data_IF_784048116859
#
_entry.id   IF_784048116859
#
_cell.length_a   1.000
_cell.length_b   1.000
_cell.length_c   1.000
_cell.angle_alpha   90.00
_cell.angle_beta   90.00
_cell.angle_gamma   90.00
#
_symmetry.space_group_name_H-M   'P 1'
#
loop_
_entity.id
_entity.type
_entity.pdbx_description
1 polymer ?
#
# COMPACT_ATOMS: atom_id res chain seq x y z
N UNK A 1 3.22 -4.49 -20.77
CA UNK A 1 2.03 -3.80 -20.89
C UNK A 1 1.05 -3.93 -19.48
N UNK A 2 1.05 -5.63 -19.28
CA UNK A 2 -0.32 -5.16 -17.81
C UNK A 2 0.66 -4.60 -16.82
N UNK A 3 1.74 -4.54 -16.45
CA UNK A 3 2.35 -3.73 -15.42
C UNK A 3 2.13 -2.14 -15.39
N UNK A 4 2.52 -1.85 -16.90
CA UNK A 4 2.50 -0.32 -16.74
C UNK A 4 1.00 -0.06 -17.17
N UNK A 5 -0.34 -0.91 -17.28
CA UNK A 5 -1.47 -0.26 -16.69
C UNK A 5 -1.82 -0.23 -15.72
N UNK A 6 -1.64 -1.29 -14.69
CA UNK A 6 -1.54 -1.03 -13.09
C UNK A 6 -0.85 -0.01 -13.05
N UNK A 7 0.35 0.52 -12.94
CA UNK A 7 0.81 1.40 -12.57
C UNK A 7 0.57 2.59 -12.93
N UNK A 8 -0.35 3.02 -13.71
CA UNK A 8 -1.21 3.99 -14.00
C UNK A 8 -2.47 3.98 -13.20
N UNK A 9 -3.63 3.32 -13.18
CA UNK A 9 -4.40 2.75 -12.49
C UNK A 9 -4.17 3.12 -11.09
N UNK A 10 -3.35 2.36 -10.57
CA UNK A 10 -3.17 2.82 -8.99
C UNK A 10 -2.39 5.01 -8.83
N UNK A 11 -1.87 5.14 -10.26
CA UNK A 11 -1.32 6.98 -10.03
C UNK A 11 -2.85 7.45 -10.02
N UNK A 12 -3.87 6.98 -10.75
CA UNK A 12 -4.74 7.73 -10.67
C UNK A 12 -6.00 7.52 -9.45
N UNK A 13 -5.72 6.58 -8.95
CA UNK A 13 -6.32 6.48 -7.99
C UNK A 13 -5.93 6.70 -6.36
N UNK A 14 -4.51 7.04 -6.73
CA UNK A 14 -3.49 8.26 -5.46
C UNK A 14 -4.25 9.30 -5.43
N UNK A 15 -4.72 10.12 -7.25
CA UNK A 15 -4.74 11.27 -7.49
C UNK A 15 -6.13 11.71 -6.72
N UNK A 16 -7.25 10.74 -7.08
CA UNK A 16 -8.26 10.88 -6.81
C UNK A 16 -8.55 10.69 -5.14
N UNK A 17 -7.31 10.47 -4.28
CA UNK A 17 -7.49 10.85 -2.61
C UNK A 17 -7.44 11.90 -2.18
N UNK A 18 -6.86 13.17 -3.19
CA UNK A 18 -6.65 14.32 -2.83
C UNK A 18 -8.42 15.16 -3.26
N UNK A 19 -9.26 14.45 -3.73
CA UNK A 19 -10.91 15.18 -4.51
C UNK A 19 -11.88 15.48 -2.94
N UNK A 20 -12.47 15.89 -2.84
CA UNK A 20 -13.92 16.33 -2.41
C UNK A 20 -14.57 14.94 -1.87
N UNK A 21 -13.76 13.66 -1.60
CA UNK A 21 -14.44 12.33 -1.39
C UNK A 21 -14.48 12.27 0.47
N UNK A 22 -15.56 11.65 0.50
CA UNK A 22 -15.31 11.31 2.29
C UNK A 22 -14.30 10.05 3.00
N UNK A 23 -13.80 10.21 3.96
CA UNK A 23 -12.72 9.69 4.92
C UNK A 23 -12.90 8.62 4.99
N UNK A 24 -14.55 8.10 5.07
CA UNK A 24 -14.50 6.27 4.58
C UNK A 24 -14.11 6.06 3.12
N UNK A 25 -14.31 6.75 2.25
CA UNK A 25 -14.02 6.45 0.79
C UNK A 25 -12.83 6.98 0.51
N UNK A 26 -12.04 8.03 0.95
CA UNK A 26 -10.37 8.17 0.92
C UNK A 26 -9.59 6.80 1.82
N UNK A 27 -9.95 6.40 2.81
CA UNK A 27 -9.23 5.22 3.55
C UNK A 27 -9.32 3.48 3.37
N UNK A 28 -10.59 3.54 2.32
CA UNK A 28 -11.07 2.51 1.53
C UNK A 28 -10.41 2.81 0.16
N UNK A 29 -10.22 3.81 -0.92
CA UNK A 29 -9.64 3.29 -2.14
C UNK A 29 -8.29 3.66 -1.47
N UNK A 30 -7.56 4.20 -0.41
CA UNK A 30 -6.30 4.03 -0.41
C UNK A 30 -5.53 2.84 0.21
N UNK A 31 -6.54 2.30 0.95
CA UNK A 31 -6.13 0.82 1.59
C UNK A 31 -6.27 -0.14 0.12
N UNK A 32 -6.66 0.03 -0.65
CA UNK A 32 -6.93 -0.85 -1.43
C UNK A 32 -5.97 -0.85 -2.56
N UNK A 33 -5.51 0.55 -2.68
CA UNK A 33 -4.56 1.20 -3.95
C UNK A 33 -3.27 0.68 -3.17
N UNK A 34 -3.10 0.60 -1.98
CA UNK A 34 -1.64 0.23 -1.00
C UNK A 34 -1.40 -1.20 -1.37
N UNK A 35 -3.06 -2.08 -1.05
CA UNK A 35 -3.02 -3.45 -1.05
C UNK A 35 -2.36 -3.80 -2.56
N UNK A 36 -2.68 -3.21 -3.71
CA UNK A 36 -2.58 -3.50 -5.10
C UNK A 36 -0.82 -3.00 -5.50
N UNK A 37 -0.15 -2.14 -4.72
CA UNK A 37 0.54 -1.72 -4.81
C UNK A 37 2.09 -2.93 -4.50
N UNK A 38 1.33 -3.21 -3.02
CA UNK A 38 2.23 -4.17 -2.12
C UNK A 38 2.22 -5.39 -3.26
N UNK A 39 0.85 -6.16 -3.86
CA UNK A 39 0.72 -7.24 -4.07
C UNK A 39 1.87 -7.53 -5.61
N UNK A 40 1.70 -6.11 -5.96
CA UNK A 40 2.70 -6.31 -7.51
C UNK A 40 4.18 -6.32 -7.08
N UNK A 41 5.10 -5.59 -5.89
CA UNK A 41 5.71 -5.66 -5.31
C UNK A 41 6.42 -7.22 -5.23
N UNK A 42 5.58 -7.89 -4.83
CA UNK A 42 5.59 -8.76 -4.12
C UNK A 42 5.61 -9.65 -5.24
N UNK A 43 4.60 -10.00 -5.90
CA UNK A 43 4.96 -10.79 -7.47
C UNK A 43 5.79 -10.68 -8.24
N UNK A 44 6.35 -8.98 -7.90
CA UNK A 44 7.94 -9.22 -8.70
C UNK A 44 9.31 -9.50 -7.70
N UNK A 45 8.68 -10.32 -7.05
CA UNK A 45 9.90 -10.89 -6.25
C UNK A 45 10.20 -12.36 -6.88
N UNK A 46 8.77 -12.90 -6.98
CA UNK A 46 8.16 -14.57 -7.20
C UNK A 46 8.98 -14.83 -8.56
N UNK A 47 8.57 -16.32 -8.40
CA UNK A 47 8.87 -17.12 -9.45
C UNK A 47 8.48 -16.58 -11.15
N UNK A 48 8.37 -15.96 -12.05
CA UNK A 48 7.59 -15.73 -13.34
C UNK A 48 6.54 -16.56 -13.82
N UNK A 49 5.39 -16.92 -12.76
CA UNK A 49 4.75 -18.07 -13.29
C UNK A 49 3.22 -17.38 -12.89
N UNK A 50 2.59 -16.54 -14.06
CA UNK A 50 1.51 -15.59 -13.84
C UNK A 50 0.09 -16.84 -13.35
N UNK A 51 0.30 -18.01 -14.00
CA UNK A 51 -1.03 -18.72 -13.91
C UNK A 51 -1.29 -19.52 -12.06
N UNK A 52 -0.34 -19.81 -11.89
CA UNK A 52 0.15 -20.23 -10.58
C UNK A 52 -0.10 -18.34 -9.87
N UNK A 53 0.79 -17.06 -9.73
CA UNK A 53 0.32 -16.32 -9.31
C UNK A 53 -0.74 -15.90 -9.00
N UNK A 54 -1.81 -15.78 -10.12
CA UNK A 54 -3.80 -15.42 -10.22
C UNK A 54 -4.20 -16.49 -9.16
N UNK A 55 -4.06 -17.73 -9.44
CA UNK A 55 -4.47 -18.51 -8.72
C UNK A 55 -4.58 -18.65 -7.31
N UNK A 56 -3.47 -18.10 -6.46
CA UNK A 56 -3.56 -17.66 -4.88
C UNK A 56 -3.30 -16.39 -4.55
N UNK A 57 -3.29 -14.89 -5.53
CA UNK A 57 -3.33 -13.64 -5.04
C UNK A 57 -5.10 -13.59 -5.20
N UNK A 58 -5.77 -14.35 -5.91
CA UNK A 58 -7.03 -13.78 -6.01
C UNK A 58 -7.56 -13.36 -4.65
N UNK A 59 -8.82 -12.75 -4.44
CA UNK A 59 -9.41 -11.54 -3.52
C UNK A 59 -9.69 -12.92 -2.26
N UNK A 60 -10.87 -14.11 -2.76
CA UNK A 60 -10.68 -15.51 -1.88
C UNK A 60 -9.93 -16.46 -1.81
N UNK A 61 -8.67 -16.21 -2.39
CA UNK A 61 -7.70 -17.22 -2.27
C UNK A 61 -6.57 -17.18 -1.52
N UNK A 62 -5.59 -18.02 -0.78
CA UNK A 62 -4.84 -18.09 0.11
C UNK A 62 -4.19 -17.15 0.48
N UNK A 63 -3.41 -16.27 -0.56
CA UNK A 63 -2.72 -14.96 -0.34
C UNK A 63 -3.89 -13.57 -0.82
N UNK A 64 -5.32 -13.52 -0.76
CA UNK A 64 -5.99 -12.81 -1.38
C UNK A 64 -5.83 -11.79 -0.03
N UNK A 65 -5.57 -12.23 1.17
CA UNK A 65 -5.96 -11.06 2.14
C UNK A 65 -4.68 -10.10 2.38
N UNK A 66 -5.18 -9.01 2.90
CA UNK A 66 -4.38 -7.79 2.89
C UNK A 66 -2.76 -8.07 3.54
N UNK A 67 -3.62 -8.46 5.09
CA UNK A 67 -2.50 -8.95 6.20
C UNK A 67 -1.51 -9.91 5.63
N UNK A 68 -1.83 -11.05 5.20
CA UNK A 68 -1.14 -11.90 4.40
C UNK A 68 -0.16 -11.80 3.48
N UNK A 69 -0.42 -10.39 2.31
CA UNK A 69 0.53 -9.50 1.92
C UNK A 69 1.06 -8.83 2.19
N UNK A 70 1.26 -8.52 3.18
CA UNK A 70 1.56 -7.43 4.24
C UNK A 70 2.74 -8.52 4.76
N UNK A 71 2.48 -9.73 5.34
CA UNK A 71 3.48 -10.82 5.87
C UNK A 71 4.30 -11.39 4.70
N UNK A 72 3.88 -11.78 3.66
CA UNK A 72 4.77 -11.93 2.11
C UNK A 72 5.93 -10.98 1.90
N UNK A 73 5.43 -10.00 1.92
CA UNK A 73 6.32 -9.18 1.21
C UNK A 73 7.66 -9.17 2.79
N UNK A 74 7.08 -8.73 4.29
CA UNK A 74 8.10 -9.09 4.89
C UNK A 74 8.94 -10.26 4.89
N UNK A 75 8.51 -11.17 4.82
CA UNK A 75 9.11 -12.68 4.79
C UNK A 75 10.38 -12.67 3.69
N UNK A 76 9.93 -11.82 2.43
CA UNK A 76 10.47 -11.92 1.00
C UNK A 76 11.49 -10.68 1.18
N UNK A 77 12.00 -9.90 2.19
CA UNK A 77 12.73 -9.13 2.10
C UNK A 77 12.05 -7.86 1.38
N UNK A 78 10.58 -7.54 1.01
CA UNK A 78 10.41 -6.82 0.42
C UNK A 78 10.20 -4.89 0.37
N UNK A 79 10.95 -4.44 2.11
CA UNK A 79 10.75 -3.65 2.66
C UNK A 79 11.54 -3.85 4.28
N UNK A 80 11.73 -3.23 4.70
CA UNK A 80 12.12 -2.92 6.21
C UNK A 80 11.12 -2.74 6.99
N UNK A 81 11.62 -2.97 8.38
CA UNK A 81 10.61 -3.44 9.38
C UNK A 81 9.58 -1.98 9.65
N UNK A 82 9.83 -1.02 9.74
CA UNK A 82 9.28 -0.23 9.80
C UNK A 82 7.98 0.54 8.75
N UNK A 83 8.64 -0.02 7.23
CA UNK A 83 7.58 0.06 6.34
C UNK A 83 6.11 -1.04 6.66
N UNK A 84 7.02 -2.06 6.84
CA UNK A 84 5.59 -3.87 7.74
C UNK A 84 4.76 -2.49 8.63
N UNK A 85 5.19 -1.90 9.75
CA UNK A 85 4.75 -1.49 10.60
C UNK A 85 3.44 -0.14 10.14
N UNK A 86 4.24 1.03 9.11
CA UNK A 86 3.20 1.49 8.46
C UNK A 86 1.57 0.59 7.86
N UNK A 87 2.15 -0.39 7.00
CA UNK A 87 1.52 -1.14 5.73
C UNK A 87 0.66 -1.39 7.17
N UNK A 88 0.99 -2.10 8.09
CA UNK A 88 -0.19 -2.93 9.24
C UNK A 88 -1.07 -1.36 9.75
N UNK A 89 -0.76 -0.54 9.69
CA UNK A 89 -1.51 1.07 10.38
C UNK A 89 -2.30 0.88 9.43
N UNK A 90 -2.25 1.12 8.08
CA UNK A 90 -2.71 1.48 7.42
C UNK A 90 -4.23 0.32 6.99
N UNK A 91 -3.40 -0.85 6.63
CA UNK A 91 -5.14 -1.88 6.83
C UNK A 91 -5.65 -1.79 7.99
N UNK A 92 -5.07 -1.39 9.35
CA UNK A 92 -6.02 -0.97 10.19
C UNK A 92 -6.70 -0.01 9.85
N UNK A 93 -6.83 0.84 9.63
CA UNK A 93 -7.13 2.01 9.28
C UNK A 93 -8.43 1.65 8.21
N UNK A 94 -7.79 1.11 7.11
CA UNK A 94 -8.70 0.78 5.95
C UNK A 94 -9.61 -0.05 6.86
N UNK A 95 -9.66 -1.12 7.55
CA UNK A 95 -10.97 -2.08 8.26
C UNK A 95 -11.35 -1.45 9.30
N UNK A 96 -11.05 -0.37 9.88
CA UNK A 96 -11.84 0.27 10.62
C UNK A 96 -13.14 1.28 10.12
N UNK A 97 -12.81 1.71 9.07
CA UNK A 97 -13.62 2.41 8.27
C UNK A 97 -14.66 1.36 7.45
N UNK A 98 -13.75 0.05 7.13
CA UNK A 98 -14.64 -0.62 6.72
C UNK A 98 -15.89 -1.27 6.88
N UNK A 99 -15.62 -1.64 8.35
CA UNK A 99 -16.21 -2.55 9.35
C UNK A 99 -16.93 -2.15 10.67
N UNK A 100 -16.74 -0.69 11.05
CA UNK A 100 -16.97 -0.05 11.73
C UNK A 100 -17.85 0.87 11.52
N UNK A 101 -19.35 1.39 11.34
CA UNK A 101 -20.06 1.59 10.62
C UNK A 101 -20.45 3.44 11.91
N UNK A 102 -19.66 3.31 13.11
CA UNK A 102 -19.57 4.64 13.65
C UNK A 102 -18.69 5.83 13.36
N UNK A 103 -17.30 5.15 12.40
CA UNK A 103 -16.65 5.53 12.27
C UNK A 103 -16.57 6.46 10.90
N UNK A 104 -16.82 7.29 11.03
CA UNK A 104 -16.67 8.37 9.78
C UNK A 104 -16.11 9.38 9.16
N UNK A 105 -14.68 9.69 10.14
CA UNK A 105 -13.47 10.38 9.98
C UNK A 105 -12.38 10.24 10.60
N UNK A 106 -11.45 10.38 9.96
CA UNK A 106 -10.06 10.54 10.52
C UNK A 106 -9.98 11.11 11.77
N UNK A 107 -10.86 12.12 12.00
CA UNK A 107 -10.42 12.16 13.39
C UNK A 107 -10.93 11.37 15.01
N UNK A 108 -11.10 10.38 14.54
CA UNK A 108 -11.26 9.22 15.34
C UNK A 108 -10.14 9.32 15.85
N UNK A 109 -9.95 8.81 16.94
CA UNK A 109 -8.98 8.93 18.14
C UNK A 109 -8.24 7.41 17.84
N UNK A 110 -8.75 6.60 17.57
CA UNK A 110 -8.15 5.87 17.03
C UNK A 110 -7.12 5.87 15.60
N UNK A 111 -8.04 6.25 14.91
CA UNK A 111 -7.59 6.70 13.73
C UNK A 111 -6.01 7.68 13.27
N UNK A 112 -6.88 8.53 14.71
CA UNK A 112 -5.40 9.81 14.07
C UNK A 112 -4.23 9.19 14.78
N UNK A 113 -4.47 8.70 16.03
CA UNK A 113 -3.44 7.95 16.44
C UNK A 113 -2.43 6.64 15.64
N UNK A 114 -3.33 6.17 14.70
CA UNK A 114 -2.49 5.38 13.57
C UNK A 114 -2.44 6.05 12.66
N UNK A 115 -2.46 7.15 12.44
CA UNK A 115 -1.82 7.69 11.19
C UNK A 115 -0.74 8.68 11.60
N UNK A 116 -0.25 8.83 12.55
CA UNK A 116 0.90 9.24 13.53
C UNK A 116 1.69 8.65 13.52
N UNK A 117 1.50 7.43 13.49
CA UNK A 117 2.46 6.32 13.40
C UNK A 117 3.13 5.99 12.07
N UNK A 118 2.32 6.46 11.05
CA UNK A 118 3.10 6.15 9.59
C UNK A 118 4.30 6.89 9.03
N UNK A 119 5.44 6.76 9.82
CA UNK A 119 6.29 8.06 10.03
C UNK A 119 7.46 7.36 8.73
N UNK A 120 7.22 6.69 8.19
CA UNK A 120 8.68 6.31 7.30
C UNK A 120 8.17 6.43 5.99
N UNK A 121 7.13 5.96 5.56
CA UNK A 121 6.54 6.32 4.30
C UNK A 121 5.82 7.67 4.33
N UNK A 122 5.76 8.68 5.50
CA UNK A 122 5.15 10.11 5.22
C UNK A 122 6.41 10.74 4.77
N UNK A 123 7.64 10.09 5.88
CA UNK A 123 9.17 11.02 5.45
C UNK A 123 9.59 10.85 4.30
N UNK A 124 9.14 9.89 3.35
CA UNK A 124 9.34 10.09 1.90
C UNK A 124 8.94 10.95 1.38
N UNK A 125 7.16 10.56 1.40
CA UNK A 125 6.51 11.94 0.82
C UNK A 125 6.96 13.56 1.16
N UNK A 126 7.36 13.48 2.64
CA UNK A 126 7.79 15.32 3.36
C UNK A 126 8.97 15.50 2.22
N UNK A 127 10.06 14.84 2.42
CA UNK A 127 11.27 14.33 1.27
C UNK A 127 11.27 15.20 0.21
N UNK A 128 10.09 13.99 -0.68
CA UNK A 128 9.95 14.27 -2.16
C UNK A 128 9.04 16.00 -2.80
N UNK A 129 8.54 15.91 -1.86
CA UNK A 129 7.24 17.23 -1.51
C UNK A 129 7.45 18.66 -1.51
N UNK A 130 8.67 18.17 -0.30
CA UNK A 130 9.53 19.74 0.59
C UNK A 130 7.81 20.55 2.12
N UNK A 131 7.21 19.52 1.87
CA UNK A 131 6.12 20.27 3.06
C UNK A 131 6.50 19.59 4.30
N UNK A 132 6.31 20.60 5.21
CA UNK A 132 7.09 20.57 6.71
C UNK A 132 5.58 19.96 7.49
N UNK A 133 6.26 19.14 8.49
CA UNK A 133 5.63 18.43 9.27
C UNK A 133 4.32 18.66 10.44
N UNK A 134 4.59 20.41 10.49
CA UNK A 134 3.90 20.67 11.49
C UNK A 134 2.17 20.83 11.35
N UNK A 135 1.65 20.64 10.06
CA UNK A 135 0.32 21.22 9.91
C UNK A 135 -0.26 20.26 9.40
N UNK A 136 0.09 18.36 9.49
CA UNK A 136 -0.61 17.59 8.81
C UNK A 136 -2.03 16.92 9.35
N UNK A 137 -3.02 17.38 8.64
CA UNK A 137 -4.21 16.26 10.02
C UNK A 137 -4.40 14.71 9.39
N UNK A 138 -4.72 14.19 10.35
CA UNK A 138 -4.85 12.51 10.01
C UNK A 138 -5.30 12.50 8.82
N UNK A 139 -6.22 12.84 8.17
CA UNK A 139 -6.17 12.47 6.61
C UNK A 139 -5.10 13.29 5.71
N UNK A 140 -4.60 14.06 5.80
CA UNK A 140 -2.84 14.07 4.99
C UNK A 140 -1.98 13.52 5.27
N UNK A 141 -2.10 13.25 6.68
CA UNK A 141 -0.94 11.96 6.88
C UNK A 141 -1.15 10.65 6.39
N UNK A 142 -2.77 10.11 6.55
CA UNK A 142 -2.68 8.75 5.83
C UNK A 142 -1.97 9.23 4.30
N UNK A 143 -2.88 10.00 3.23
CA UNK A 143 -2.59 10.51 2.07
C UNK A 143 -1.00 10.78 1.82
N UNK A 144 -0.29 10.95 2.62
CA UNK A 144 1.14 11.06 2.27
C UNK A 144 2.02 10.20 2.18
N UNK A 145 1.52 9.26 3.42
CA UNK A 145 2.18 7.90 3.22
C UNK A 145 1.65 7.15 1.88
N UNK A 146 0.22 6.87 1.73
CA UNK A 146 0.02 6.62 0.20
C UNK A 146 1.22 7.14 -0.70
N UNK A 147 1.28 8.16 -0.87
CA UNK A 147 2.13 9.06 -2.01
C UNK A 147 3.47 8.58 -1.85
N UNK A 148 3.75 8.38 -0.42
CA UNK A 148 5.29 7.90 -0.35
C UNK A 148 5.49 6.63 -0.52
N UNK A 149 4.52 5.43 -0.31
CA UNK A 149 4.96 4.68 -0.19
C UNK A 149 4.96 4.42 -2.17
N UNK A 150 4.38 5.12 -3.00
CA UNK A 150 4.44 5.09 -4.31
C UNK A 150 5.69 5.56 -4.74
N UNK A 151 6.19 6.27 -4.03
CA UNK A 151 7.49 6.65 -4.17
C UNK A 151 8.73 5.77 -3.95
N UNK A 152 8.68 5.23 -2.71
CA UNK A 152 9.33 4.32 -2.25
C UNK A 152 9.01 2.98 -3.25
N UNK A 153 8.25 2.82 -3.86
CA UNK A 153 8.48 1.83 -4.96
C UNK A 153 8.90 2.35 -6.33
N UNK A 154 9.26 3.15 -6.72
CA UNK A 154 9.38 3.98 -7.98
C UNK A 154 11.34 3.85 -7.76
N UNK A 155 11.10 4.40 -6.51
CA UNK A 155 12.73 4.68 -6.33
C UNK A 155 13.45 3.42 -6.41
N UNK A 156 13.12 2.19 -6.13
CA UNK A 156 13.74 0.79 -6.02
C UNK A 156 13.68 0.27 -7.69
N UNK A 157 14.74 0.25 -8.20
CA UNK A 157 14.95 -0.62 -9.51
C UNK A 157 14.78 -1.93 -8.59
N UNK A 158 14.22 -2.33 -9.89
CA UNK A 158 13.38 -3.96 -9.98
C UNK A 158 15.31 -4.48 -9.97
N UNK A 159 15.37 -5.08 -8.74
CA UNK A 159 16.88 -6.42 -9.11
C UNK A 159 16.21 -7.29 -9.85
N UNK A 160 16.17 -6.98 -10.54
CA UNK A 160 16.42 -8.20 -11.46
C UNK A 160 17.32 -8.64 -11.49
N UNK A 161 17.53 -9.67 -10.79
CA UNK A 161 17.72 -11.13 -11.52
C UNK A 161 16.03 -11.44 -11.84
N UNK A 162 15.88 -11.97 -12.63
CA UNK A 162 14.61 -12.47 -12.40
C UNK A 162 14.65 -14.30 -11.94
N UNK A 163 14.14 -15.07 -11.15
CA UNK A 163 14.13 -16.18 -10.63
C UNK A 163 14.80 -16.55 -11.87
N UNK A 164 15.47 -18.50 -11.79
CA UNK A 164 15.79 -18.83 -13.21
C UNK A 164 14.28 -19.30 -13.64
N UNK A 165 14.07 -19.04 -14.89
CA UNK A 165 13.03 -19.51 -15.68
C UNK A 165 13.15 -21.37 -15.39
N UNK A 166 12.05 -21.23 -15.23
CA UNK A 166 11.77 -22.95 -14.58
C UNK A 166 11.60 -23.95 -15.99
N UNK A 167 13.05 -24.72 -16.24
CA UNK A 167 13.32 -25.73 -16.80
C UNK A 167 11.96 -26.65 -17.53
N UNK A 168 11.10 -26.68 -18.63
CA UNK A 168 9.91 -27.39 -18.48
C UNK A 168 9.97 -28.65 -18.36
N UNK A 169 9.42 -29.22 -17.38
CA UNK A 169 9.80 -30.71 -17.10
C UNK A 169 8.94 -31.72 -17.65
#
# INVERSE_FOLDING_TARGET
MADTVDAKAEKEAVDELNLPISDRACAIVGGATVEGMLQRLVVGRLVHDPKLTDSIFGSTQAFGAFATKIRLGWLTGCYSEDIYRDLLAIKDIRNKFAHDLQVTSFDDPYIANKTSGLTTMQGFARVAMGKPAEQDTSRLRFISAIYGFQIILRSRPNRLTPPPEREPT
#
